data_IF_118076355990
#
_entry.id   IF_118076355990
#
_cell.length_a   1.000
_cell.length_b   1.000
_cell.length_c   1.000
_cell.angle_alpha   90.00
_cell.angle_beta   90.00
_cell.angle_gamma   90.00
#
_symmetry.space_group_name_H-M   'P 1'
#
loop_
_entity.id
_entity.type
_entity.pdbx_description
1 polymer ?
#
# COMPACT_ATOMS: atom_id res chain seq x y z
N UNK A 1 15.68 -19.37 21.66
CA UNK A 1 15.31 -18.70 21.30
C UNK A 1 15.23 -18.40 20.25
N UNK A 2 15.30 -18.82 19.64
CA UNK A 2 14.91 -18.61 18.77
C UNK A 2 13.97 -17.98 18.12
N UNK A 3 13.41 -17.36 18.38
CA UNK A 3 12.32 -16.33 17.64
C UNK A 3 13.34 -16.02 16.39
N UNK A 4 13.06 -16.61 15.04
CA UNK A 4 13.11 -15.80 14.09
C UNK A 4 12.48 -15.83 13.96
N UNK A 5 12.10 -14.49 13.01
CA UNK A 5 11.29 -13.85 12.16
C UNK A 5 11.99 -14.00 10.93
N UNK A 6 12.92 -14.64 10.57
CA UNK A 6 13.16 -14.89 9.12
C UNK A 6 14.47 -15.87 8.97
N UNK A 7 14.31 -16.69 7.82
CA UNK A 7 15.18 -17.49 7.76
C UNK A 7 15.89 -17.30 6.79
N UNK A 8 17.74 -17.76 5.98
CA UNK A 8 18.00 -16.94 5.29
C UNK A 8 18.87 -18.19 4.98
N UNK A 9 18.85 -18.54 3.53
CA UNK A 9 19.80 -19.86 2.81
C UNK A 9 20.44 -19.26 2.20
N UNK A 10 22.08 -19.52 2.21
CA UNK A 10 22.72 -18.75 1.49
C UNK A 10 23.20 -20.00 0.37
N UNK A 11 22.84 -20.82 0.43
CA UNK A 11 23.33 -21.97 -0.46
C UNK A 11 22.47 -21.81 -1.69
N UNK A 12 20.65 -21.08 -1.35
CA UNK A 12 19.71 -21.16 -2.25
C UNK A 12 19.84 -19.88 -2.58
N UNK A 13 20.21 -19.14 -1.98
CA UNK A 13 20.47 -17.50 -2.23
C UNK A 13 18.72 -16.86 -1.86
N UNK A 14 18.06 -17.54 -1.11
CA UNK A 14 16.79 -16.99 -1.39
C UNK A 14 16.48 -16.37 0.66
N UNK A 15 15.92 -15.56 0.89
CA UNK A 15 14.93 -15.45 2.02
C UNK A 15 13.52 -15.94 2.39
N UNK A 16 13.21 -16.49 3.66
CA UNK A 16 12.03 -16.42 4.22
C UNK A 16 11.82 -15.76 5.37
N UNK A 17 10.76 -14.21 5.37
CA UNK A 17 9.56 -13.99 6.23
C UNK A 17 8.62 -14.36 7.03
N UNK A 18 8.70 -14.50 8.07
CA UNK A 18 7.34 -14.31 8.59
C UNK A 18 6.59 -13.63 9.29
N UNK A 19 5.63 -12.85 9.04
CA UNK A 19 5.37 -11.50 8.99
C UNK A 19 3.59 -11.91 9.61
N UNK A 20 3.30 -11.20 10.41
CA UNK A 20 1.88 -11.20 11.35
C UNK A 20 1.22 -10.34 10.71
N UNK A 21 0.22 -11.19 9.67
CA UNK A 21 -0.86 -10.40 9.21
C UNK A 21 -1.79 -9.21 9.69
N UNK A 22 -1.23 -9.47 11.40
CA UNK A 22 -2.19 -8.10 12.02
C UNK A 22 -1.49 -7.25 12.12
N UNK A 23 -0.17 -7.44 12.20
CA UNK A 23 0.72 -5.98 12.25
C UNK A 23 1.01 -5.30 10.90
N UNK A 24 1.26 -6.21 9.85
CA UNK A 24 1.17 -5.89 8.33
C UNK A 24 0.22 -6.34 7.59
N UNK A 25 -0.27 -5.91 6.54
CA UNK A 25 -1.95 -6.72 6.66
C UNK A 25 -0.98 -7.12 4.86
N UNK A 26 -1.79 -7.77 4.13
CA UNK A 26 -1.49 -8.26 2.82
C UNK A 26 -0.96 -7.30 1.92
N UNK A 27 -1.35 -6.12 1.61
CA UNK A 27 -1.41 -4.99 1.27
C UNK A 27 -0.18 -3.90 1.31
N UNK A 28 0.31 -3.78 3.03
CA UNK A 28 1.59 -3.41 3.18
C UNK A 28 2.78 -4.19 2.90
N UNK A 29 2.19 -5.65 3.14
CA UNK A 29 3.42 -6.18 2.70
C UNK A 29 4.04 -6.07 0.77
N UNK A 30 2.74 -6.51 0.23
CA UNK A 30 2.65 -6.24 -0.82
C UNK A 30 3.45 -4.62 -1.63
N UNK A 31 3.66 -3.61 -1.33
CA UNK A 31 3.74 -2.75 -1.47
C UNK A 31 5.18 -2.61 -1.34
N UNK A 32 5.24 -2.67 0.30
CA UNK A 32 6.86 -2.39 0.43
C UNK A 32 7.74 -3.31 -0.35
N UNK A 33 7.25 -5.12 -0.66
CA UNK A 33 8.09 -6.10 -1.75
C UNK A 33 8.18 -5.56 -2.80
N UNK A 34 6.97 -4.58 -3.68
CA UNK A 34 7.24 -3.89 -4.92
C UNK A 34 8.18 -3.48 -5.23
N UNK A 35 8.34 -2.60 -3.60
CA UNK A 35 9.44 -1.36 -3.87
C UNK A 35 11.20 -1.95 -3.72
N UNK A 36 11.26 -3.30 -3.96
CA UNK A 36 12.61 -3.82 -4.03
C UNK A 36 11.94 -5.05 -5.00
N UNK A 37 11.22 -4.31 -6.40
CA UNK A 37 11.05 -5.93 -7.43
C UNK A 37 12.05 -6.01 -8.00
N UNK A 38 13.11 -5.14 -7.81
CA UNK A 38 14.25 -4.97 -9.15
C UNK A 38 15.17 -5.95 -8.65
N UNK A 39 15.02 -5.89 -7.30
CA UNK A 39 16.21 -6.89 -6.45
C UNK A 39 16.27 -8.45 -6.23
N UNK A 40 14.91 -8.76 -6.71
CA UNK A 40 14.84 -10.09 -6.56
C UNK A 40 13.02 -10.75 -6.79
N UNK A 41 12.65 -12.07 -6.58
CA UNK A 41 10.92 -12.88 -6.82
C UNK A 41 10.93 -13.24 -5.62
N UNK A 42 9.64 -12.80 -5.54
CA UNK A 42 8.99 -12.68 -4.61
C UNK A 42 7.81 -13.80 -4.51
N UNK A 43 7.43 -14.83 -3.66
CA UNK A 43 6.52 -15.50 -3.21
C UNK A 43 5.85 -15.50 -1.85
N UNK A 44 4.73 -15.02 -1.50
CA UNK A 44 4.23 -14.98 -0.59
C UNK A 44 2.51 -16.38 -0.39
N UNK A 45 3.17 -16.91 0.66
CA UNK A 45 1.78 -17.82 0.68
C UNK A 45 1.75 -17.56 2.50
N UNK A 46 0.58 -18.13 2.79
CA UNK A 46 -0.08 -18.44 4.24
C UNK A 46 0.59 -19.20 4.83
N UNK A 47 1.19 -18.96 5.99
CA UNK A 47 1.76 -20.20 6.59
C UNK A 47 -0.12 -20.44 7.49
N UNK A 48 -0.60 -19.82 7.97
CA UNK A 48 -1.81 -20.27 8.86
C UNK A 48 -2.62 -18.57 8.48
N UNK A 49 -3.14 -18.73 9.72
CA UNK A 49 -4.51 -17.88 9.35
C UNK A 49 -3.75 -16.37 9.76
N UNK A 50 -3.07 -16.24 10.33
CA UNK A 50 -2.00 -14.69 10.57
C UNK A 50 -0.94 -14.82 10.23
N UNK A 51 -0.13 -15.56 9.56
CA UNK A 51 1.53 -15.59 9.04
C UNK A 51 0.77 -15.85 7.61
N UNK A 52 2.04 -14.94 6.91
CA UNK A 52 2.13 -14.90 5.88
C UNK A 52 4.04 -15.17 5.91
N UNK A 53 3.47 -16.09 5.09
CA UNK A 53 5.91 -15.97 4.52
C UNK A 53 5.79 -15.64 3.06
N UNK A 54 6.63 -14.53 3.54
CA UNK A 54 7.18 -14.23 1.91
C UNK A 54 8.77 -14.71 2.13
N UNK A 55 8.76 -15.42 0.56
CA UNK A 55 9.64 -15.77 0.37
C UNK A 55 10.89 -15.36 -1.20
N UNK A 56 11.50 -14.57 -0.60
CA UNK A 56 12.73 -13.96 -2.01
C UNK A 56 13.62 -14.44 -2.09
N UNK A 57 13.75 -14.26 -3.53
CA UNK A 57 14.91 -15.03 -4.18
C UNK A 57 15.29 -13.95 -4.90
N UNK A 58 17.05 -13.87 -4.18
CA UNK A 58 17.58 -12.25 -4.36
C UNK A 58 18.13 -13.04 -6.18
N UNK A 59 18.42 -11.61 -6.79
CA UNK A 59 18.87 -11.94 -8.35
C UNK A 59 20.34 -12.07 -8.64
N UNK A 60 20.87 -11.02 -7.23
CA UNK A 60 22.27 -11.59 -7.16
C UNK A 60 22.85 -11.56 -5.65
N UNK A 61 23.47 -12.98 -6.06
CA UNK A 61 24.18 -13.92 -5.14
C UNK A 61 25.24 -12.90 -3.52
N UNK A 62 25.79 -11.93 -4.60
CA UNK A 62 26.83 -10.89 -3.70
C UNK A 62 25.54 -9.46 -2.88
N UNK A 63 24.37 -9.94 -2.81
CA UNK A 63 23.87 -8.62 -2.01
C UNK A 63 24.11 -9.29 -0.33
N UNK A 64 24.31 -8.54 0.24
CA UNK A 64 23.88 -9.36 2.11
C UNK A 64 22.68 -9.20 2.19
N UNK A 65 22.07 -10.52 2.68
CA UNK A 65 20.98 -10.87 2.81
C UNK A 65 20.52 -10.29 4.37
N UNK A 66 21.70 -10.49 4.89
CA UNK A 66 20.89 -9.30 6.37
C UNK A 66 20.78 -8.41 6.58
N UNK A 67 21.35 -6.93 5.43
CA UNK A 67 21.03 -5.97 5.24
C UNK A 67 19.97 -5.63 4.74
N UNK A 68 19.68 -6.07 3.56
CA UNK A 68 18.21 -6.93 2.72
C UNK A 68 17.16 -6.86 3.71
N UNK A 69 17.01 -7.73 4.66
CA UNK A 69 16.14 -8.00 5.15
C UNK A 69 15.67 -6.84 5.84
N UNK A 70 17.14 -6.20 7.09
CA UNK A 70 16.71 -4.90 7.66
C UNK A 70 16.46 -4.11 7.10
N UNK A 71 16.39 -3.75 5.83
CA UNK A 71 16.34 -2.13 4.87
C UNK A 71 14.53 -2.64 4.42
N UNK A 72 13.87 -4.48 4.84
CA UNK A 72 12.51 -4.49 4.63
C UNK A 72 11.61 -4.43 5.04
N UNK A 73 12.61 -4.85 6.49
CA UNK A 73 11.71 -4.48 7.59
C UNK A 73 11.88 -3.24 7.85
N UNK A 74 12.78 -2.11 6.99
CA UNK A 74 12.50 -0.62 7.19
C UNK A 74 10.92 -0.62 6.54
N UNK A 75 11.06 -0.98 5.63
CA UNK A 75 10.04 -0.49 4.50
C UNK A 75 8.91 -0.95 4.72
N UNK A 76 8.45 -2.41 5.53
CA UNK A 76 7.46 -2.54 5.83
C UNK A 76 6.81 -1.55 7.04
N UNK A 77 7.81 -1.09 7.88
CA UNK A 77 7.39 -0.31 8.82
C UNK A 77 7.12 1.12 8.19
N UNK A 78 7.50 1.73 7.11
CA UNK A 78 7.27 2.88 6.58
C UNK A 78 5.57 2.91 5.81
N UNK A 79 5.59 1.58 5.01
CA UNK A 79 4.10 1.22 4.34
C UNK A 79 3.52 1.12 5.48
N UNK A 80 3.69 1.06 6.38
CA UNK A 80 2.15 0.69 7.49
C UNK A 80 2.19 1.97 8.09
N UNK A 81 2.74 3.15 8.39
CA UNK A 81 2.95 4.70 8.78
C UNK A 81 1.88 5.38 7.61
N UNK A 82 2.45 4.73 6.44
CA UNK A 82 2.05 5.38 5.29
C UNK A 82 0.29 4.84 5.03
N UNK A 83 -0.16 3.18 5.20
CA UNK A 83 -1.24 2.84 5.20
C UNK A 83 -2.03 3.79 6.24
N UNK A 84 -1.67 4.17 7.29
CA UNK A 84 -2.48 4.30 8.90
C UNK A 84 -2.37 5.77 8.25
N UNK A 85 -1.80 6.56 7.92
CA UNK A 85 -1.80 7.71 6.86
C UNK A 85 -2.96 8.10 6.31
N UNK A 86 -3.21 6.59 5.41
CA UNK A 86 -3.92 7.03 4.26
C UNK A 86 -5.46 6.77 4.70
N UNK A 87 -5.29 5.69 5.71
CA UNK A 87 -6.58 5.42 6.71
C UNK A 87 -7.51 6.53 7.39
N UNK A 88 -6.33 7.61 7.90
CA UNK A 88 -6.93 8.63 8.83
C UNK A 88 -7.58 9.52 7.26
N UNK A 89 -6.80 9.73 6.73
CA UNK A 89 -6.84 10.67 5.90
C UNK A 89 -7.93 10.49 4.47
N UNK A 90 -8.26 9.60 4.44
CA UNK A 90 -9.59 8.81 4.21
C UNK A 90 -10.58 9.34 4.78
N UNK A 91 -10.84 8.59 5.78
CA UNK A 91 -11.90 8.83 6.69
C UNK A 91 -12.02 10.58 6.40
N UNK A 92 -10.93 11.51 6.78
CA UNK A 92 -11.36 12.66 6.86
C UNK A 92 -12.05 13.70 5.41
N UNK A 93 -11.38 12.77 4.66
CA UNK A 93 -11.77 13.13 3.00
C UNK A 93 -13.26 13.19 2.66
N UNK A 94 -13.53 11.54 3.43
CA UNK A 94 -14.98 11.21 3.33
C UNK A 94 -16.39 11.84 3.78
N UNK A 95 -15.58 12.40 4.99
CA UNK A 95 -16.51 13.14 5.86
C UNK A 95 -16.97 14.75 5.06
N UNK A 96 -15.62 15.36 4.72
CA UNK A 96 -15.51 16.83 4.40
C UNK A 96 -16.21 16.38 2.70
N UNK A 97 -16.48 15.15 1.86
CA UNK A 97 -16.94 15.17 0.61
C UNK A 97 -18.40 15.10 0.69
N UNK A 98 -18.78 14.11 1.98
CA UNK A 98 -20.03 13.73 2.51
C UNK A 98 -20.53 15.10 2.99
N UNK A 99 -20.02 15.73 3.71
CA UNK A 99 -20.56 17.61 3.95
C UNK A 99 -20.65 18.21 2.61
N UNK A 100 -20.20 18.34 1.62
CA UNK A 100 -20.43 19.12 0.42
C UNK A 100 -21.21 18.96 -0.37
N UNK A 101 -21.87 17.34 -0.67
CA UNK A 101 -22.43 16.80 -1.42
C UNK A 101 -23.82 16.77 -0.58
N UNK A 102 -23.90 17.16 0.73
CA UNK A 102 -24.93 17.12 1.26
C UNK A 102 -25.09 18.69 1.60
N UNK A 103 -24.22 19.29 1.34
CA UNK A 103 -25.16 20.81 1.18
C UNK A 103 -25.55 21.08 -0.43
N UNK A 104 -24.97 20.07 -1.54
CA UNK A 104 -25.39 20.16 -2.59
C UNK A 104 -27.01 19.85 -2.87
N UNK A 105 -26.75 18.72 -1.84
CA UNK A 105 -28.33 18.17 -1.99
C UNK A 105 -29.97 19.18 -1.16
N UNK A 106 -29.17 19.61 -0.14
CA UNK A 106 -30.10 20.75 0.14
C UNK A 106 -30.39 21.45 -1.35
N UNK A 107 -29.46 22.32 -1.57
CA UNK A 107 -30.13 22.88 -3.04
C UNK A 107 -30.10 22.54 -4.29
N UNK A 108 -30.53 21.23 -4.07
CA UNK A 108 -30.25 20.26 -4.99
C UNK A 108 -31.38 20.40 -6.57
N UNK A 109 -32.29 20.47 -6.61
CA UNK A 109 -33.01 20.93 -7.29
C UNK A 109 -32.75 22.17 -8.24
N UNK A 110 -32.05 23.10 -7.51
CA UNK A 110 -32.24 24.42 -8.59
C UNK A 110 -30.98 24.47 -8.88
N UNK A 111 -29.67 23.61 -8.88
CA UNK A 111 -28.38 23.25 -9.13
C UNK A 111 -27.88 21.93 -10.34
N UNK A 112 -29.26 21.05 -10.02
CA UNK A 112 -28.91 19.96 -10.85
C UNK A 112 -28.22 20.11 -12.29
N UNK A 113 -29.04 20.84 -12.78
CA UNK A 113 -28.88 21.37 -14.39
C UNK A 113 -27.22 22.42 -14.07
N UNK A 114 -27.10 22.91 -13.94
CA UNK A 114 -26.14 24.27 -13.59
C UNK A 114 -24.87 22.93 -13.24
N UNK A 115 -24.61 22.12 -12.70
CA UNK A 115 -23.34 21.32 -12.24
C UNK A 115 -23.51 20.58 -13.20
N UNK A 116 -24.46 19.74 -13.87
CA UNK A 116 -23.72 18.68 -15.06
C UNK A 116 -23.23 19.55 -15.90
N UNK A 117 -23.93 20.99 -16.54
CA UNK A 117 -22.83 21.90 -17.67
C UNK A 117 -21.59 22.34 -17.23
N UNK A 118 -21.50 22.60 -16.20
CA UNK A 118 -20.08 23.11 -15.62
C UNK A 118 -19.11 21.77 -15.12
N UNK A 119 -19.80 20.72 -15.16
CA UNK A 119 -18.80 19.69 -15.63
C UNK A 119 -18.12 19.18 -16.87
N UNK A 120 -19.36 19.49 -17.88
CA UNK A 120 -19.26 19.31 -18.85
C UNK A 120 -18.32 20.29 -19.95
N UNK A 121 -18.36 21.17 -18.95
CA UNK A 121 -17.30 22.61 -19.57
C UNK A 121 -15.87 22.26 -18.63
N UNK A 122 -16.26 21.84 -17.31
CA UNK A 122 -14.85 21.62 -16.79
C UNK A 122 -13.37 20.78 -17.54
N UNK A 123 -14.33 19.51 -18.32
CA UNK A 123 -13.17 19.35 -19.25
C UNK A 123 -12.52 19.68 -20.16
N UNK A 124 -13.49 20.76 -20.87
CA UNK A 124 -13.02 21.92 -21.64
C UNK A 124 -12.40 22.92 -20.83
N UNK A 125 -12.36 23.16 -19.70
CA UNK A 125 -11.52 24.37 -18.89
C UNK A 125 -10.38 24.10 -18.82
N UNK A 126 -10.75 22.51 -18.05
CA UNK A 126 -9.25 22.23 -17.61
C UNK A 126 -8.77 22.37 -18.80
N UNK A 127 -9.18 22.42 -19.70
CA UNK A 127 -8.53 22.23 -20.35
C UNK A 127 -9.14 23.56 -21.02
N UNK A 128 -10.00 24.09 -20.59
CA UNK A 128 -10.66 24.44 -20.71
C UNK A 128 -10.46 25.23 -20.11
N UNK A 129 -10.40 25.86 -20.55
CA UNK A 129 -11.29 26.18 -20.49
C UNK A 129 -11.09 26.48 -20.12
N UNK A 130 -10.79 26.21 -20.57
CA UNK A 130 -10.78 26.24 -20.24
C UNK A 130 -10.69 26.47 -20.07
#
# INVERSE_FOLDING_TARGET
>A
MNNKNFYINEEQNYIELYLNEKIYNLSIIKKALYNFIDDGYFILNYADADTIIAKIFLKEHTTNKELFVKELYNELFNESIRFDVMKQTKNIRELILGRALYSTCIDTEKKENEEKNEMQTDDNKYNINN
#
